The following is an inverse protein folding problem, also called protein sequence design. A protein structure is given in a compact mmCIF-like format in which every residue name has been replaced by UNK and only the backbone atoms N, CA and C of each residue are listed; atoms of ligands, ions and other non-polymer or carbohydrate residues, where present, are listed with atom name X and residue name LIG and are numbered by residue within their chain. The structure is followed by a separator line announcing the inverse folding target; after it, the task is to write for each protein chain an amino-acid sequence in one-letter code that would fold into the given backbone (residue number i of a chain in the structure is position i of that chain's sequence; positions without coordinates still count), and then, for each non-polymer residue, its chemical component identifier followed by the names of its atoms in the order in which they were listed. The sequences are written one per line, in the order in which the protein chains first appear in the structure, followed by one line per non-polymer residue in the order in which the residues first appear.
data_IF_057214278378
#
_entry.id   IF_057214278378
#
_cell.length_a   1.000
_cell.length_b   1.000
_cell.length_c   1.000
_cell.angle_alpha   90.00
_cell.angle_beta   90.00
_cell.angle_gamma   90.00
#
_symmetry.space_group_name_H-M   'P 1'
#
loop_
_entity.id
_entity.type
_entity.pdbx_description
1 polymer ?
#
# COMPACT_ATOMS: atom_id res chain seq x y z
N UNK A 1 -66.03 -10.09 48.14
CA UNK A 1 -65.67 -9.85 46.73
C UNK A 1 -64.53 -9.90 46.34
N UNK A 2 -63.90 -10.22 44.83
CA UNK A 2 -62.66 -11.30 44.47
C UNK A 2 -61.77 -10.37 43.72
N UNK A 3 -60.71 -10.21 44.68
CA UNK A 3 -59.43 -9.14 43.92
C UNK A 3 -58.66 -10.37 43.57
N UNK A 4 -58.56 -10.97 43.64
CA UNK A 4 -57.89 -12.13 43.16
C UNK A 4 -58.17 -12.41 41.63
N UNK A 5 -59.38 -12.27 41.32
CA UNK A 5 -60.11 -12.49 39.43
C UNK A 5 -59.65 -11.25 38.90
N UNK A 6 -59.44 -9.78 39.76
CA UNK A 6 -59.22 -8.71 39.18
C UNK A 6 -57.60 -8.69 38.34
N UNK A 7 -56.77 -8.75 39.21
CA UNK A 7 -55.80 -9.15 39.22
C UNK A 7 -55.10 -10.21 37.52
N UNK A 8 -55.95 -11.01 37.66
CA UNK A 8 -55.23 -12.15 36.81
C UNK A 8 -56.31 -12.02 35.51
N UNK A 9 -57.42 -10.77 35.26
CA UNK A 9 -57.51 -10.63 34.21
C UNK A 9 -56.92 -9.35 33.36
N UNK A 10 -56.33 -8.40 34.21
CA UNK A 10 -55.00 -7.27 34.27
C UNK A 10 -54.25 -7.57 33.38
N UNK A 11 -53.82 -8.82 33.66
CA UNK A 11 -52.43 -9.00 33.17
C UNK A 11 -52.89 -9.70 31.86
N UNK A 12 -53.49 -10.95 31.67
CA UNK A 12 -53.78 -11.40 30.41
C UNK A 12 -54.28 -10.24 29.26
N UNK A 13 -54.69 -8.97 29.73
CA UNK A 13 -55.31 -8.16 28.82
C UNK A 13 -54.09 -7.43 28.21
N UNK A 14 -53.31 -6.78 29.06
CA UNK A 14 -51.66 -6.51 28.94
C UNK A 14 -51.09 -7.42 28.18
N UNK A 15 -51.33 -8.41 28.56
CA UNK A 15 -50.17 -9.51 27.53
C UNK A 15 -50.83 -9.47 25.98
N UNK A 16 -52.43 -9.10 25.60
CA UNK A 16 -52.79 -9.20 24.66
C UNK A 16 -52.68 -8.28 24.00
N UNK A 17 -52.54 -7.06 24.72
CA UNK A 17 -52.07 -5.31 24.06
C UNK A 17 -50.62 -5.64 23.77
N UNK A 18 -49.78 -6.32 24.65
CA UNK A 18 -48.38 -6.81 24.17
C UNK A 18 -48.39 -7.64 22.91
N UNK A 19 -48.34 -8.54 22.90
CA UNK A 19 -48.33 -9.16 21.80
C UNK A 19 -49.32 -8.61 20.49
N UNK A 20 -50.41 -8.12 20.50
CA UNK A 20 -51.16 -7.51 19.36
C UNK A 20 -50.09 -6.14 18.54
N UNK A 21 -49.62 -5.37 19.65
CA UNK A 21 -48.44 -4.57 18.97
C UNK A 21 -47.33 -4.70 19.11
N UNK A 22 -46.77 -6.11 19.15
CA UNK A 22 -45.72 -6.90 18.09
C UNK A 22 -46.11 -7.43 17.38
N UNK A 23 -47.13 -7.83 16.45
CA UNK A 23 -48.11 -8.51 15.69
C UNK A 23 -48.33 -7.12 14.86
N UNK A 24 -48.55 -5.93 15.15
CA UNK A 24 -48.86 -4.78 14.36
C UNK A 24 -47.50 -4.71 14.05
N UNK A 25 -46.37 -4.53 13.98
CA UNK A 25 -45.09 -4.20 13.98
C UNK A 25 -44.36 -4.82 12.71
N UNK A 26 -44.54 -6.26 13.07
CA UNK A 26 -44.25 -6.81 12.00
C UNK A 26 -44.94 -7.46 10.89
N UNK A 27 -46.34 -6.88 11.08
CA UNK A 27 -47.31 -6.56 9.43
C UNK A 27 -46.97 -5.42 9.02
N UNK A 28 -46.48 -4.21 9.50
CA UNK A 28 -45.92 -3.19 9.01
C UNK A 28 -44.53 -3.27 8.54
N UNK A 29 -43.65 -3.62 8.88
CA UNK A 29 -42.17 -4.07 8.43
C UNK A 29 -42.53 -5.06 7.43
N UNK A 30 -43.22 -5.77 7.50
CA UNK A 30 -43.28 -6.92 6.02
C UNK A 30 -44.36 -6.49 4.82
N UNK A 31 -44.89 -5.69 4.99
CA UNK A 31 -46.07 -4.01 4.36
C UNK A 31 -44.77 -3.43 3.19
N UNK A 32 -43.98 -2.64 4.36
CA UNK A 32 -42.86 -2.14 3.92
C UNK A 32 -42.01 -2.53 3.55
N UNK A 33 -41.38 -3.67 3.08
CA UNK A 33 -40.61 -4.61 2.10
C UNK A 33 -40.99 -5.00 1.11
N UNK A 34 -42.59 -4.96 1.30
CA UNK A 34 -42.88 -5.29 -0.13
C UNK A 34 -43.54 -4.49 -0.97
N UNK A 35 -43.49 -3.41 0.04
CA UNK A 35 -43.81 -2.09 -0.97
C UNK A 35 -41.83 -1.52 -1.66
N UNK A 36 -41.12 -1.55 -0.81
CA UNK A 36 -40.07 -1.15 -1.59
C UNK A 36 -39.21 -2.66 -2.81
N UNK A 37 -39.73 -3.75 -2.72
CA UNK A 37 -39.41 -4.50 -3.52
C UNK A 37 -40.59 -3.91 -5.00
N UNK A 38 -42.06 -3.94 -4.89
CA UNK A 38 -42.44 -3.52 -5.69
C UNK A 38 -42.15 -2.03 -6.31
N UNK A 39 -41.79 -1.21 -5.83
CA UNK A 39 -41.02 0.02 -6.48
C UNK A 39 -39.40 -0.50 -6.94
N UNK A 40 -38.75 -1.43 -6.61
CA UNK A 40 -37.48 -1.28 -7.40
C UNK A 40 -38.13 -2.50 -8.47
N UNK A 41 -39.05 -3.29 -8.38
CA UNK A 41 -39.25 -3.99 -9.78
C UNK A 41 -40.02 -3.40 -11.16
N UNK A 42 -40.86 -2.00 -10.44
CA UNK A 42 -41.51 -1.04 -11.31
C UNK A 42 -40.39 -0.06 -11.73
N UNK A 43 -39.48 0.33 -11.39
CA UNK A 43 -38.33 0.90 -11.36
C UNK A 43 -37.08 0.15 -12.58
N UNK A 44 -37.17 -1.20 -12.04
CA UNK A 44 -36.22 -1.83 -13.31
C UNK A 44 -37.61 -2.26 -14.42
N UNK A 45 -38.74 -2.29 -14.21
CA UNK A 45 -39.70 -2.56 -15.74
C UNK A 45 -39.64 -1.44 -16.51
N UNK A 46 -39.91 -0.20 -15.32
CA UNK A 46 -39.49 1.21 -16.72
C UNK A 46 -38.25 1.46 -16.97
N UNK A 47 -37.33 0.87 -16.43
CA UNK A 47 -35.88 1.33 -17.25
C UNK A 47 -35.89 0.15 -18.29
N UNK A 48 -36.81 -0.76 -18.44
CA UNK A 48 -36.80 -2.39 -19.57
C UNK A 48 -37.76 -1.62 -20.86
N UNK A 49 -38.76 -0.96 -20.22
CA UNK A 49 -39.66 -0.91 -21.01
C UNK A 49 -39.41 0.62 -22.10
N UNK A 50 -38.55 1.56 -21.75
CA UNK A 50 -37.64 2.70 -22.83
C UNK A 50 -36.50 2.41 -22.81
N UNK A 51 -36.40 2.39 -24.50
CA UNK A 51 -34.98 1.56 -25.11
C UNK A 51 -33.80 3.02 -24.91
N UNK A 52 -32.80 2.77 -23.91
CA UNK A 52 -31.90 3.52 -23.35
C UNK A 52 -31.81 4.85 -24.89
N UNK A 53 -31.70 5.48 -24.84
CA UNK A 53 -31.20 6.66 -25.40
C UNK A 53 -29.41 6.51 -25.85
N UNK A 54 -28.67 7.06 -26.68
CA UNK A 54 -27.43 6.65 -27.23
C UNK A 54 -26.88 7.33 -25.98
N UNK A 55 -27.18 8.15 -25.57
CA UNK A 55 -26.58 9.27 -24.23
C UNK A 55 -26.93 8.26 -22.82
N UNK A 56 -27.87 8.21 -22.51
CA UNK A 56 -28.28 7.09 -21.35
C UNK A 56 -27.38 5.83 -21.43
N UNK A 57 -26.99 5.27 -22.51
CA UNK A 57 -26.12 4.33 -22.83
C UNK A 57 -24.25 4.10 -22.20
N UNK A 58 -24.62 5.64 -22.79
CA UNK A 58 -22.70 6.32 -22.77
C UNK A 58 -22.85 6.32 -20.91
N UNK A 59 -23.91 6.87 -20.69
CA UNK A 59 -23.87 7.44 -19.17
C UNK A 59 -23.84 5.93 -18.26
N UNK A 60 -24.83 5.30 -18.68
CA UNK A 60 -24.75 4.05 -17.63
C UNK A 60 -23.28 3.35 -18.09
N UNK A 61 -22.84 3.44 -19.22
CA UNK A 61 -21.52 2.22 -19.52
C UNK A 61 -20.59 3.53 -18.50
N UNK A 62 -20.36 4.58 -18.26
CA UNK A 62 -19.40 5.62 -17.59
C UNK A 62 -19.24 5.04 -16.09
N UNK A 63 -20.65 5.64 -15.38
CA UNK A 63 -20.70 4.96 -13.90
C UNK A 63 -20.99 3.48 -13.83
N UNK A 64 -21.21 1.98 -14.68
CA UNK A 64 -20.51 1.15 -14.50
C UNK A 64 -18.72 0.84 -14.45
N UNK A 65 -18.34 1.55 -15.87
CA UNK A 65 -16.76 1.47 -15.21
C UNK A 65 -16.24 2.14 -14.40
N UNK A 66 -17.02 3.16 -14.01
CA UNK A 66 -16.26 3.85 -12.63
C UNK A 66 -16.19 2.87 -11.33
N UNK A 67 -17.70 2.51 -10.93
CA UNK A 67 -17.90 1.15 -10.22
C UNK A 67 -17.03 0.16 -10.07
N UNK A 68 -16.94 -0.35 -11.54
CA UNK A 68 -16.08 -1.14 -11.74
C UNK A 68 -14.48 -0.99 -10.93
N UNK A 69 -14.21 0.37 -11.50
CA UNK A 69 -12.91 0.86 -11.07
C UNK A 69 -12.76 1.23 -9.48
N UNK A 70 -13.85 1.55 -8.95
CA UNK A 70 -13.93 1.73 -7.50
C UNK A 70 -13.77 0.09 -6.63
N UNK A 71 -14.55 -0.58 -7.46
CA UNK A 71 -14.59 -2.15 -7.12
C UNK A 71 -12.96 -3.08 -6.91
N UNK A 72 -12.66 -2.30 -8.49
CA UNK A 72 -11.17 -2.78 -8.10
C UNK A 72 -9.88 -2.21 -7.49
N UNK A 73 -10.46 -1.23 -7.14
CA UNK A 73 -9.36 -0.08 -6.14
C UNK A 73 -9.81 -0.75 -4.56
N UNK A 74 -10.89 -0.93 -4.28
CA UNK A 74 -11.20 -1.49 -3.31
C UNK A 74 -10.67 -3.35 -3.19
N UNK A 75 -10.44 -3.89 -3.70
CA UNK A 75 -9.54 -5.05 -4.11
C UNK A 75 -8.49 -4.98 -4.02
N UNK A 76 -7.76 -4.34 -5.12
CA UNK A 76 -6.62 -4.17 -5.09
C UNK A 76 -5.74 -3.44 -3.24
N UNK A 77 -6.74 -2.49 -2.68
CA UNK A 77 -6.61 -2.44 -1.56
C UNK A 77 -6.36 -3.16 -0.84
N UNK A 78 -7.18 -4.31 -0.85
CA UNK A 78 -7.21 -5.26 0.46
C UNK A 78 -6.24 -6.58 0.13
N UNK A 79 -6.24 -6.66 -1.44
CA UNK A 79 -4.71 -7.29 -1.71
C UNK A 79 -3.40 -6.51 -1.53
N UNK A 80 -3.04 -5.12 -1.62
CA UNK A 80 -1.88 -4.81 -1.02
C UNK A 80 -2.10 -4.45 1.02
N UNK A 81 -3.04 -4.92 1.28
CA UNK A 81 -2.53 -5.33 3.23
C UNK A 81 -2.57 -6.17 2.45
N UNK A 82 -3.00 -7.04 2.50
CA UNK A 82 -2.83 -8.68 2.75
C UNK A 82 -1.29 -9.33 1.62
N UNK A 83 -0.77 -8.21 1.36
CA UNK A 83 0.36 -8.55 0.41
C UNK A 83 1.71 -9.08 1.54
N UNK A 84 2.63 -9.82 1.19
CA UNK A 84 3.55 -9.96 1.92
C UNK A 84 5.48 -9.40 0.71
N UNK A 85 5.69 -8.43 1.24
CA UNK A 85 6.69 -8.30 0.08
C UNK A 85 8.06 -8.68 1.06
N UNK A 86 8.86 -8.69 0.06
CA UNK A 86 10.22 -9.20 0.11
C UNK A 86 10.57 -8.53 1.38
N UNK A 87 11.50 -9.66 1.87
CA UNK A 87 12.08 -8.95 3.15
C UNK A 87 13.64 -8.70 3.11
N UNK A 88 13.92 -7.58 3.61
CA UNK A 88 15.45 -7.81 3.64
C UNK A 88 15.80 -7.29 5.49
N UNK A 89 16.83 -8.55 5.88
CA UNK A 89 17.64 -8.39 7.30
C UNK A 89 18.87 -7.34 7.01
N UNK A 90 19.09 -6.56 7.65
CA UNK A 90 20.37 -6.04 7.83
C UNK A 90 21.19 -5.83 9.03
N UNK A 91 22.20 -6.38 8.81
CA UNK A 91 23.21 -6.80 10.19
C UNK A 91 23.98 -5.61 9.90
N UNK A 92 24.06 -4.35 11.29
CA UNK A 92 25.62 -3.50 11.26
C UNK A 92 25.75 -3.96 12.34
N UNK A 93 27.28 -3.63 12.69
CA UNK A 93 27.85 -3.23 13.80
C UNK A 93 27.58 -2.13 14.48
N UNK A 94 27.66 -2.16 15.71
CA UNK A 94 27.36 -1.28 16.63
C UNK A 94 28.11 0.05 16.22
N UNK A 95 29.55 -0.07 16.06
CA UNK A 95 30.83 1.18 15.68
C UNK A 95 30.26 1.36 14.30
N UNK A 96 29.98 1.22 13.80
CA UNK A 96 29.03 1.58 12.07
C UNK A 96 28.24 1.97 12.21
N UNK A 97 27.04 1.81 13.47
CA UNK A 97 25.78 2.12 13.44
C UNK A 97 26.44 3.90 14.32
N UNK A 98 26.89 3.57 14.88
CA UNK A 98 27.04 4.94 15.66
C UNK A 98 27.86 6.18 14.60
N UNK A 99 28.91 5.45 13.59
CA UNK A 99 29.27 6.34 12.29
C UNK A 99 28.23 6.66 11.79
N UNK A 100 27.04 6.38 10.90
CA UNK A 100 26.15 6.73 10.23
C UNK A 100 25.37 7.97 10.95
N UNK A 101 24.97 7.18 12.41
CA UNK A 101 24.32 8.31 13.27
C UNK A 101 25.02 9.33 13.35
N UNK A 102 26.27 9.20 13.71
CA UNK A 102 27.19 10.81 13.95
C UNK A 102 27.17 11.41 12.45
N UNK A 103 26.90 11.03 11.36
CA UNK A 103 26.96 11.65 10.31
C UNK A 103 25.44 12.24 9.61
N UNK A 104 24.67 11.08 10.09
CA UNK A 104 23.17 11.74 9.74
C UNK A 104 23.07 12.95 11.20
N UNK A 105 23.45 13.23 11.75
CA UNK A 105 23.06 13.91 12.68
C UNK A 105 24.06 15.67 12.81
N UNK A 106 25.09 15.20 12.24
CA UNK A 106 25.93 16.31 11.59
C UNK A 106 24.86 16.96 9.81
N UNK A 107 24.30 15.79 9.23
CA UNK A 107 23.91 16.60 8.43
C UNK A 107 22.76 17.36 8.41
N UNK A 108 21.96 17.02 9.29
CA UNK A 108 20.69 17.48 9.78
C UNK A 108 20.90 18.66 10.59
N UNK A 109 22.15 19.17 10.88
CA UNK A 109 22.31 20.39 11.76
C UNK A 109 22.81 21.29 10.90
N UNK A 110 23.42 20.59 9.28
CA UNK A 110 23.81 21.72 8.30
C UNK A 110 22.83 21.96 7.56
N UNK A 111 21.90 21.17 7.80
CA UNK A 111 20.77 21.44 7.02
C UNK A 111 21.07 20.55 4.98
N UNK A 112 22.02 20.19 4.62
CA UNK A 112 22.45 20.06 3.59
C UNK A 112 23.31 18.38 3.91
N UNK A 113 23.67 17.52 3.39
CA UNK A 113 24.64 16.43 3.29
C UNK A 113 25.80 16.72 2.10
N UNK A 114 26.66 16.66 2.49
CA UNK A 114 28.09 17.21 1.30
C UNK A 114 29.02 15.83 1.14
N UNK A 115 29.41 14.67 1.85
CA UNK A 115 30.12 13.77 1.67
C UNK A 115 29.40 12.39 1.98
N UNK A 116 28.67 11.59 0.87
CA UNK A 116 28.39 10.21 1.07
C UNK A 116 29.53 9.10 1.58
N UNK A 117 30.41 9.66 0.96
CA UNK A 117 31.72 8.70 1.22
C UNK A 117 32.30 8.56 2.90
N UNK A 118 31.85 9.83 3.55
CA UNK A 118 31.84 9.74 5.09
C UNK A 118 31.29 8.68 5.59
N UNK A 119 29.78 8.55 5.27
CA UNK A 119 28.82 7.42 5.80
C UNK A 119 29.05 6.22 5.25
N UNK A 120 30.25 5.69 4.44
CA UNK A 120 30.70 4.44 4.19
C UNK A 120 30.71 3.41 5.25
N UNK A 121 30.00 2.99 5.07
CA UNK A 121 30.45 1.42 6.24
C UNK A 121 30.15 0.14 5.79
N UNK A 122 30.57 -1.35 5.95
CA UNK A 122 30.66 -2.49 5.59
C UNK A 122 29.40 -2.58 6.47
N UNK A 123 27.93 -3.31 6.16
CA UNK A 123 27.47 -4.71 6.74
C UNK A 123 27.02 -6.05 6.00
N UNK A 124 25.65 -6.65 6.56
CA UNK A 124 25.53 -7.76 5.83
C UNK A 124 23.95 -7.91 5.56
N UNK A 125 23.53 -8.03 4.54
CA UNK A 125 22.15 -8.32 4.22
C UNK A 125 21.79 -9.76 3.80
N UNK A 126 20.88 -9.93 4.69
CA UNK A 126 20.31 -11.54 4.21
C UNK A 126 18.86 -11.57 3.52
N UNK A 127 18.63 -12.01 2.62
CA UNK A 127 17.75 -11.84 1.61
C UNK A 127 17.42 -13.64 1.21
N UNK A 128 16.69 -14.16 0.42
CA UNK A 128 16.25 -15.41 0.08
C UNK A 128 17.38 -16.54 0.50
N UNK A 129 17.50 -16.54 2.10
CA UNK A 129 18.30 -17.43 2.43
C UNK A 129 20.09 -17.33 2.33
N UNK A 130 20.92 -16.26 1.38
CA UNK A 130 21.60 -15.95 1.25
C UNK A 130 21.77 -15.14 2.59
N UNK A 131 23.47 -14.70 2.64
CA UNK A 131 23.78 -13.86 3.23
C UNK A 131 24.73 -13.17 2.15
N UNK A 132 24.70 -11.80 2.17
CA UNK A 132 25.23 -10.54 0.87
C UNK A 132 26.23 -9.79 2.04
N UNK A 133 27.33 -9.39 2.05
CA UNK A 133 28.37 -8.47 1.86
C UNK A 133 28.22 -7.24 1.68
N UNK A 134 27.63 -6.71 2.17
CA UNK A 134 27.84 -4.84 1.07
C UNK A 134 28.02 -3.90 1.97
N UNK A 135 28.31 -2.56 1.24
CA UNK A 135 28.55 -1.40 1.86
C UNK A 135 27.38 -0.43 1.84
N UNK A 136 27.08 0.03 2.90
CA UNK A 136 26.07 1.37 2.93
C UNK A 136 26.82 2.71 3.36
N UNK A 137 26.01 3.55 2.81
CA UNK A 137 26.07 4.56 2.89
C UNK A 137 24.80 5.96 2.92
N UNK A 138 24.49 6.61 3.45
CA UNK A 138 23.07 7.38 3.50
C UNK A 138 23.44 8.01 2.25
N UNK A 139 21.87 7.99 1.75
CA UNK A 139 21.71 8.82 0.39
C UNK A 139 20.92 10.09 0.73
N UNK A 140 20.96 10.84 -0.51
CA UNK A 140 19.99 12.38 -0.28
C UNK A 140 21.14 13.42 -0.13
N UNK A 141 20.25 14.51 -0.22
CA UNK A 141 21.46 15.88 -0.02
C UNK A 141 20.29 16.89 0.59
N UNK A 142 18.80 16.45 0.87
CA UNK A 142 18.06 16.74 1.55
C UNK A 142 17.48 16.46 3.09
N UNK A 143 17.15 17.03 3.80
CA UNK A 143 16.93 16.76 5.23
C UNK A 143 15.62 15.45 5.16
N UNK A 144 14.56 15.13 3.92
CA UNK A 144 13.67 14.20 4.22
C UNK A 144 14.15 13.01 4.24
N UNK A 145 15.74 12.93 3.73
CA UNK A 145 15.92 11.29 3.94
C UNK A 145 16.83 10.85 4.66
N UNK A 146 16.78 12.10 5.84
CA UNK A 146 17.70 11.74 7.34
C UNK A 146 16.50 12.05 8.64
N UNK A 147 15.94 12.54 8.57
CA UNK A 147 14.79 13.37 9.48
C UNK A 147 14.15 12.56 10.20
N UNK A 148 14.28 11.37 10.00
CA UNK A 148 12.98 9.84 10.49
C UNK A 148 13.79 8.87 10.93
N UNK A 149 12.65 7.87 11.28
CA UNK A 149 13.96 6.79 12.08
C UNK A 149 14.31 6.12 10.78
N UNK A 150 13.26 6.20 9.68
CA UNK A 150 13.75 5.14 8.50
C UNK A 150 14.52 6.06 7.56
N UNK A 151 15.93 6.41 7.83
CA UNK A 151 17.21 7.27 6.95
C UNK A 151 16.96 5.98 5.47
N UNK A 152 17.26 7.05 4.56
CA UNK A 152 17.93 6.59 3.70
C UNK A 152 19.17 6.34 3.31
N UNK A 153 19.60 4.99 2.53
CA UNK A 153 20.51 4.53 2.49
C UNK A 153 20.76 3.71 0.98
N UNK A 154 22.12 4.10 0.63
CA UNK A 154 22.72 3.47 -0.51
C UNK A 154 23.59 2.56 -0.23
N UNK A 155 22.93 0.73 -1.13
CA UNK A 155 23.83 -0.37 -0.88
C UNK A 155 24.82 -0.52 -1.96
N UNK A 156 25.74 -1.05 -1.99
CA UNK A 156 26.19 -1.87 -2.78
C UNK A 156 26.72 -3.20 -2.41
N UNK A 157 26.68 -4.24 -3.20
CA UNK A 157 26.68 -5.34 -2.91
C UNK A 157 28.00 -5.95 -3.67
N UNK A 158 28.86 -6.39 -2.05
CA UNK A 158 30.41 -6.77 -3.04
C UNK A 158 30.58 -8.00 -3.50
N UNK A 159 31.56 -8.32 -4.26
CA UNK A 159 31.76 -9.50 -5.01
C UNK A 159 30.83 -9.49 -6.39
N UNK A 160 31.27 -10.79 -6.53
CA UNK A 160 30.18 -10.88 -7.94
C UNK A 160 28.59 -11.14 -7.62
N UNK A 161 27.84 -10.86 -6.56
CA UNK A 161 27.05 -11.15 -6.61
C UNK A 161 26.09 -10.01 -6.37
N UNK A 162 24.25 -10.18 -6.55
CA UNK A 162 23.69 -9.12 -7.21
C UNK A 162 22.07 -9.76 -5.74
N UNK A 163 21.24 -8.61 -5.68
CA UNK A 163 20.52 -8.86 -4.99
C UNK A 163 19.19 -8.63 -5.51
N UNK A 164 18.61 -9.39 -5.94
CA UNK A 164 16.78 -9.16 -7.08
C UNK A 164 17.49 -8.19 -8.12
N UNK A 165 18.83 -8.97 -8.37
CA UNK A 165 19.45 -8.30 -10.17
C UNK A 165 20.00 -7.17 -9.66
N UNK A 166 19.98 -6.44 -8.79
CA UNK A 166 20.52 -5.32 -8.75
C UNK A 166 22.16 -5.27 -7.79
N UNK A 167 22.94 -4.68 -8.38
CA UNK A 167 24.12 -4.65 -7.78
C UNK A 167 24.65 -3.85 -6.99
N UNK A 168 23.82 -2.13 -7.05
CA UNK A 168 23.61 -1.11 -6.07
C UNK A 168 22.12 -0.85 -6.10
N UNK A 169 21.64 -0.50 -4.87
CA UNK A 169 20.31 0.41 -4.84
C UNK A 169 20.19 0.49 -3.66
N UNK A 170 19.19 1.83 -4.11
CA UNK A 170 18.85 2.99 -2.62
C UNK A 170 17.70 1.79 -1.92
N UNK A 171 17.74 1.93 -0.89
CA UNK A 171 16.71 2.07 0.04
C UNK A 171 15.81 3.31 0.69
N UNK A 172 14.88 3.43 0.69
CA UNK A 172 14.57 4.79 1.31
C UNK A 172 13.08 5.08 1.39
N UNK A 173 12.83 5.99 2.40
CA UNK A 173 11.43 5.91 2.83
C UNK A 173 10.21 6.45 1.37
N UNK A 174 9.20 5.77 1.56
CA UNK A 174 8.17 5.77 0.26
C UNK A 174 8.13 7.23 0.19
N UNK A 175 7.78 7.85 0.62
CA UNK A 175 7.46 9.35 1.04
C UNK A 175 8.25 10.70 -0.22
N UNK A 176 9.44 9.94 0.23
CA UNK A 176 10.90 10.61 -0.65
C UNK A 176 10.56 10.68 -2.39
N UNK A 177 9.74 10.02 -2.64
CA UNK A 177 9.79 9.79 -4.30
C UNK A 177 7.88 9.86 -3.95
N UNK A 178 6.93 10.40 -3.38
CA UNK A 178 5.57 10.60 -3.34
C UNK A 178 4.73 9.34 -3.25
N UNK A 179 5.52 8.27 -2.83
CA UNK A 179 5.13 6.89 -2.69
C UNK A 179 4.94 5.89 -3.26
N UNK A 180 3.72 6.01 -3.81
CA UNK A 180 3.46 4.91 -5.22
C UNK A 180 3.53 5.56 -6.98
N UNK A 181 3.65 6.84 -6.53
CA UNK A 181 3.86 7.56 -7.71
C UNK A 181 5.30 7.40 -8.59
N UNK A 182 6.34 6.92 -8.41
CA UNK A 182 7.39 6.88 -8.50
C UNK A 182 7.40 5.45 -9.44
N UNK A 183 6.83 4.29 -8.28
CA UNK A 183 6.47 3.29 -8.85
C UNK A 183 5.40 2.75 -9.83
N UNK A 184 4.57 3.72 -10.11
CA UNK A 184 3.31 3.87 -11.61
C UNK A 184 4.54 4.65 -12.39
N UNK A 185 5.07 5.34 -12.47
CA UNK A 185 6.07 6.05 -13.33
C UNK A 185 7.54 4.82 -14.35
N UNK A 186 7.19 4.04 -13.18
CA UNK A 186 8.62 3.26 -13.79
C UNK A 186 7.38 2.23 -14.73
N UNK A 187 6.25 1.55 -13.78
CA UNK A 187 5.50 0.68 -14.77
C UNK A 187 5.21 1.12 -16.18
N UNK A 188 4.50 2.71 -16.08
CA UNK A 188 4.72 2.89 -17.73
C UNK A 188 5.85 3.32 -18.68
N UNK A 189 6.83 3.12 -18.19
CA UNK A 189 7.89 3.58 -18.97
C UNK A 189 8.51 1.61 -19.20
N UNK A 190 8.14 0.60 -18.43
CA UNK A 190 8.29 -0.13 -18.60
C UNK A 190 7.05 -0.55 -19.82
N UNK A 191 6.18 -0.07 -19.98
CA UNK A 191 4.99 -0.56 -20.85
C UNK A 191 5.30 0.82 -22.06
N UNK A 192 5.66 1.67 -21.88
CA UNK A 192 6.19 2.03 -22.96
C UNK A 192 7.58 1.72 -23.80
N UNK A 193 7.70 0.86 -23.26
CA UNK A 193 9.70 0.01 -24.05
C UNK A 193 10.53 1.06 -24.17
N UNK A 194 10.40 2.23 -22.65
CA UNK A 194 11.51 3.06 -22.41
C UNK A 194 12.25 2.14 -21.24
N UNK A 195 13.32 3.28 -21.13
CA UNK A 195 14.34 2.51 -20.11
C UNK A 195 13.82 3.22 -18.29
N UNK A 196 13.55 2.10 -17.92
CA UNK A 196 13.37 1.59 -16.36
C UNK A 196 14.16 1.56 -15.25
N UNK A 197 13.83 1.84 -14.22
CA UNK A 197 14.67 0.82 -13.28
C UNK A 197 13.83 0.30 -12.25
N UNK A 198 14.28 -1.33 -11.81
CA UNK A 198 13.85 -1.77 -10.94
C UNK A 198 13.77 -1.03 -9.81
N UNK A 199 12.39 -0.68 -9.36
CA UNK A 199 11.41 -0.17 -8.51
C UNK A 199 10.44 -0.91 -7.90
N UNK A 200 10.53 -1.03 -6.39
CA UNK A 200 9.42 -2.11 -5.68
C UNK A 200 9.36 -1.36 -4.60
N UNK A 201 8.57 -2.32 -3.55
CA UNK A 201 8.17 -1.96 -1.78
C UNK A 201 8.67 -3.05 -1.36
N UNK A 202 10.03 -2.86 -0.38
CA UNK A 202 10.48 -4.25 0.29
C UNK A 202 10.36 -3.78 2.16
N UNK A 203 10.20 -5.09 2.89
CA UNK A 203 10.26 -5.36 4.42
C UNK A 203 11.47 -5.06 4.54
N UNK A 204 12.12 -4.22 5.51
CA UNK A 204 13.19 -3.89 6.15
C UNK A 204 13.64 -4.19 7.09
N UNK A 205 14.69 -4.75 7.94
CA UNK A 205 14.46 -5.17 9.66
C UNK A 205 16.37 -4.47 9.56
N UNK A 206 16.86 -3.29 10.63
CA UNK A 206 17.99 -3.16 10.43
C UNK A 206 18.31 -3.75 11.92
N UNK A 207 18.99 -4.44 12.14
CA UNK A 207 19.49 -5.13 13.52
C UNK A 207 18.45 -5.34 14.43
N UNK A 208 17.21 -5.71 14.09
CA UNK A 208 16.49 -6.70 14.75
C UNK A 208 15.62 -5.93 15.39
N UNK A 209 15.38 -4.43 15.00
CA UNK A 209 14.10 -3.58 15.35
C UNK A 209 12.71 -3.41 14.45
N UNK A 210 12.69 -4.60 14.34
CA UNK A 210 11.03 -4.77 13.22
C UNK A 210 11.33 -4.12 12.18
N UNK A 211 10.52 -4.89 11.16
CA UNK A 211 10.91 -4.72 9.37
C UNK A 211 10.21 -3.26 9.42
N UNK A 212 10.27 -2.16 8.63
CA UNK A 212 9.51 -1.35 8.63
C UNK A 212 9.47 -1.24 6.63
N UNK A 213 8.65 -0.48 6.07
CA UNK A 213 8.69 -0.65 4.28
C UNK A 213 9.14 0.50 3.79
N UNK A 214 10.31 -0.23 2.89
CA UNK A 214 11.25 1.14 2.02
C UNK A 214 11.06 0.62 0.88
N UNK A 215 10.83 2.05 0.33
CA UNK A 215 11.20 1.94 -1.39
C UNK A 215 12.62 1.59 -1.91
N UNK A 216 12.53 0.23 -2.77
CA UNK A 216 14.10 -0.24 -2.96
C UNK A 216 13.89 0.03 -4.73
N UNK A 217 15.47 1.14 -4.96
CA UNK A 217 15.53 1.80 -6.64
C UNK A 217 16.81 1.18 -6.90
N UNK A 218 16.61 0.86 -8.00
CA UNK A 218 17.61 0.04 -8.82
C UNK A 218 18.92 1.47 -9.21
N UNK A 219 20.14 1.15 -8.66
CA UNK A 219 21.27 1.74 -8.67
C UNK A 219 21.77 1.91 -10.09
N UNK A 220 22.55 2.79 -10.50
CA UNK A 220 23.28 3.17 -12.43
C UNK A 220 24.26 2.13 -12.58
N UNK A 221 24.15 0.67 -13.48
CA UNK A 221 25.20 0.12 -13.28
C UNK A 221 24.98 -0.67 -15.11
N UNK A 222 26.08 -1.42 -15.18
CA UNK A 222 25.34 -2.03 -16.74
C UNK A 222 24.22 -3.23 -16.62
N UNK A 223 23.80 -3.74 -15.52
CA UNK A 223 22.75 -4.51 -15.33
C UNK A 223 21.12 -3.67 -15.43
N UNK A 224 21.41 -2.80 -14.87
CA UNK A 224 20.21 -1.67 -15.36
C UNK A 224 19.98 -1.75 -16.90
N UNK A 225 21.10 -1.32 -18.11
CA UNK A 225 20.97 -1.43 -19.00
C UNK A 225 20.78 -3.25 -19.86
N UNK A 226 21.34 -3.72 -19.35
CA UNK A 226 20.69 -5.28 -18.94
C UNK A 226 19.64 -5.86 -19.34
N UNK A 227 19.23 -5.51 -17.89
CA UNK A 227 17.95 -5.87 -17.64
C UNK A 227 16.81 -5.19 -18.96
N UNK A 228 16.75 -4.21 -19.20
CA UNK A 228 16.38 -3.40 -20.23
C UNK A 228 16.48 -3.47 -21.71
N UNK A 229 17.28 -4.90 -21.72
CA UNK A 229 17.69 -5.55 -23.21
C UNK A 229 18.06 -4.81 -23.91
N UNK A 230 18.73 -3.82 -23.40
CA UNK A 230 19.74 -2.69 -24.28
C UNK A 230 21.38 -3.06 -24.31
N UNK A 231 21.77 -2.70 -25.35
CA UNK A 231 23.06 -2.71 -25.46
C UNK A 231 23.94 -2.23 -24.35
N UNK A 232 25.12 -2.46 -23.85
CA UNK A 232 25.96 -1.77 -22.73
C UNK A 232 26.92 -0.13 -23.24
N UNK A 233 26.07 0.71 -22.98
CA UNK A 233 26.73 1.89 -23.15
C UNK A 233 27.18 2.79 -21.67
N UNK A 234 27.70 4.25 -22.28
CA UNK A 234 27.64 4.95 -20.96
C UNK A 234 26.45 5.54 -20.38
N UNK A 235 27.02 5.88 -18.90
CA UNK A 235 25.60 6.62 -18.13
C UNK A 235 26.48 7.68 -17.30
N UNK A 236 25.32 8.42 -17.69
CA UNK A 236 25.40 9.77 -16.66
C UNK A 236 24.46 9.74 -16.15
N UNK A 237 24.97 10.66 -15.36
CA UNK A 237 24.15 11.37 -14.11
C UNK A 237 24.48 12.73 -13.73
#
# INVERSE_FOLDING_TARGET
MNVKQSNKQNHVVQGARTLARRRGGFLLLFVAYNLLLAALGLGLLYLMASPPTKDEIKAKLKVYSSIGNLLAIAQHSVEGIAADPENLVIDIKHKHLQRLDYVRTLSVQQGSFHEEEESSVPARIRYGGHTYRVELSLKGRMPDHWTEDMFSMKVKVKGDHTIMGMKSFALQHPQTRDYLDEWVVHQLYADAGLLYLRYDFVGVDINGRGSRIYAIEEGFDKRLVEHNQRKEGPIFK
#
